data_IF_047688229396
#
_entry.id   IF_047688229396
#
_cell.length_a   1.000
_cell.length_b   1.000
_cell.length_c   1.000
_cell.angle_alpha   90.00
_cell.angle_beta   90.00
_cell.angle_gamma   90.00
#
_symmetry.space_group_name_H-M   'P 1'
#
loop_
_entity.id
_entity.type
_entity.pdbx_description
1 polymer ?
#
# COMPACT_ATOMS: atom_id res chain seq x y z
N UNK A 1 43.09 66.35 7.90
CA UNK A 1 42.57 65.82 6.60
C UNK A 1 43.91 65.39 5.68
N UNK A 2 43.79 64.67 4.80
CA UNK A 2 42.61 63.47 4.61
C UNK A 2 43.10 62.69 3.35
N UNK A 3 43.19 60.92 3.92
CA UNK A 3 43.11 59.70 3.00
C UNK A 3 43.97 59.92 1.49
N UNK A 4 44.65 58.64 1.59
CA UNK A 4 44.99 58.29 0.12
C UNK A 4 44.39 57.07 -0.95
N UNK A 5 44.67 56.62 -2.17
CA UNK A 5 44.63 55.63 -3.20
C UNK A 5 43.21 55.79 -3.56
N UNK A 6 43.53 54.91 -5.42
CA UNK A 6 44.31 54.97 -6.35
C UNK A 6 43.52 54.32 -7.41
N UNK A 7 44.55 54.40 -8.37
CA UNK A 7 43.18 54.33 -9.80
C UNK A 7 43.34 53.15 -10.08
N UNK A 8 41.84 52.81 -10.94
CA UNK A 8 41.60 51.61 -12.02
C UNK A 8 42.72 51.07 -13.03
N UNK A 9 42.44 50.58 -13.83
CA UNK A 9 42.11 49.42 -14.89
C UNK A 9 43.00 48.10 -15.20
N UNK A 10 42.28 46.94 -15.61
CA UNK A 10 42.68 45.94 -16.49
C UNK A 10 43.02 45.72 -17.97
N UNK A 11 43.37 45.28 -18.30
CA UNK A 11 42.42 43.77 -19.12
C UNK A 11 43.20 42.40 -19.53
N UNK A 12 42.85 41.52 -20.19
CA UNK A 12 42.44 40.26 -20.88
C UNK A 12 43.29 39.34 -21.16
N UNK A 13 42.37 38.13 -21.50
CA UNK A 13 42.67 36.83 -21.80
C UNK A 13 43.68 35.92 -21.70
N UNK A 14 42.67 34.85 -21.17
CA UNK A 14 42.71 33.59 -21.07
C UNK A 14 43.57 32.37 -22.79
N UNK A 15 43.69 30.98 -22.92
CA UNK A 15 42.51 30.12 -22.33
C UNK A 15 43.09 28.46 -21.30
N UNK A 16 41.99 28.25 -21.02
CA UNK A 16 41.64 26.77 -20.21
C UNK A 16 42.51 25.42 -20.22
N UNK A 17 41.92 24.49 -19.54
CA UNK A 17 42.33 22.80 -19.35
C UNK A 17 42.92 22.34 -17.70
N UNK A 18 41.39 22.15 -16.95
CA UNK A 18 40.79 20.83 -17.04
C UNK A 18 40.67 20.53 -15.31
N UNK A 19 39.39 19.20 -15.35
CA UNK A 19 38.97 18.45 -14.75
C UNK A 19 38.32 18.98 -13.12
N UNK A 20 36.94 19.06 -13.36
CA UNK A 20 35.87 18.51 -12.17
C UNK A 20 36.74 17.56 -11.66
N UNK A 21 36.68 17.13 -10.87
CA UNK A 21 36.24 16.24 -9.87
C UNK A 21 34.76 16.49 -8.67
N UNK A 22 33.62 16.36 -9.05
CA UNK A 22 32.64 16.05 -8.81
C UNK A 22 32.49 15.08 -7.33
N UNK A 23 32.52 15.46 -5.95
CA UNK A 23 32.11 14.28 -5.01
C UNK A 23 30.43 14.46 -4.78
N UNK A 24 30.11 13.72 -5.62
CA UNK A 24 29.00 13.27 -5.49
C UNK A 24 28.24 12.13 -4.68
N UNK A 25 27.92 12.74 -3.21
CA UNK A 25 27.76 11.89 -2.07
C UNK A 25 26.00 11.77 -2.00
N UNK A 26 25.63 10.06 -2.20
CA UNK A 26 24.39 10.03 -2.39
C UNK A 26 23.91 10.24 -1.35
N UNK A 27 22.89 11.01 -0.53
CA UNK A 27 22.14 11.58 -0.11
C UNK A 27 20.56 11.37 0.06
N UNK A 28 20.49 10.86 -0.76
CA UNK A 28 18.53 10.82 -1.61
C UNK A 28 17.72 9.55 -0.72
N UNK A 29 18.69 9.12 0.37
CA UNK A 29 17.86 7.39 0.34
C UNK A 29 17.26 7.79 2.26
N UNK A 30 17.93 8.89 2.69
CA UNK A 30 17.41 9.05 3.98
C UNK A 30 16.11 9.58 4.27
N UNK A 31 16.09 11.06 3.23
CA UNK A 31 15.21 11.70 3.00
C UNK A 31 13.63 11.33 2.63
N UNK A 32 13.85 10.46 1.55
CA UNK A 32 12.58 9.63 1.17
C UNK A 32 12.13 8.56 2.47
N UNK A 33 12.84 8.33 2.57
CA UNK A 33 12.75 7.06 4.12
C UNK A 33 11.70 8.10 5.17
N UNK A 34 12.21 9.00 5.78
CA UNK A 34 11.42 9.95 6.53
C UNK A 34 10.15 10.91 6.26
N UNK A 35 10.02 11.18 4.77
CA UNK A 35 8.71 11.33 4.23
C UNK A 35 7.95 10.15 3.96
N UNK A 36 7.69 9.09 3.61
CA UNK A 36 7.42 7.64 3.62
C UNK A 36 6.87 7.32 5.34
N UNK A 37 7.57 7.59 6.31
CA UNK A 37 7.10 7.55 7.47
C UNK A 37 6.30 8.50 7.87
N UNK A 38 6.35 9.75 8.08
CA UNK A 38 5.86 10.87 7.91
C UNK A 38 4.21 10.47 7.31
N UNK A 39 4.11 10.06 6.03
CA UNK A 39 2.81 9.81 5.49
C UNK A 39 2.44 8.86 6.09
N UNK A 40 3.09 7.61 6.30
CA UNK A 40 2.56 6.60 7.48
C UNK A 40 1.72 7.15 8.38
N UNK A 41 2.33 8.43 9.39
CA UNK A 41 2.09 8.94 10.72
C UNK A 41 0.66 9.71 10.36
N UNK A 42 0.87 10.44 9.25
CA UNK A 42 -0.84 10.68 8.98
C UNK A 42 -1.45 10.22 8.27
N UNK A 43 -1.37 8.94 7.80
CA UNK A 43 -2.60 8.29 7.81
C UNK A 43 -3.24 7.64 9.12
N UNK A 44 -2.33 7.02 9.80
CA UNK A 44 -2.55 6.94 11.19
C UNK A 44 -3.52 7.85 12.51
N UNK A 45 -3.31 9.08 12.11
CA UNK A 45 -3.82 9.65 13.10
C UNK A 45 -5.08 10.27 12.35
N UNK A 46 -5.58 10.16 10.48
CA UNK A 46 -6.54 10.10 10.22
C UNK A 46 -7.81 8.77 10.30
N UNK A 47 -7.18 7.99 10.42
CA UNK A 47 -7.41 6.50 11.17
C UNK A 47 -8.48 7.11 11.86
N UNK A 48 -7.17 6.87 12.78
CA UNK A 48 -8.12 7.26 14.27
C UNK A 48 -9.46 8.80 14.22
N UNK A 49 -8.87 9.64 14.03
CA UNK A 49 -9.70 10.47 13.75
C UNK A 49 -11.48 9.98 13.11
N UNK A 50 -11.56 8.67 11.89
CA UNK A 50 -12.53 8.17 11.40
C UNK A 50 -12.83 7.41 12.29
N UNK A 51 -12.18 6.93 13.28
CA UNK A 51 -12.63 6.04 14.26
C UNK A 51 -13.74 6.77 15.08
N UNK A 52 -12.93 7.53 15.78
CA UNK A 52 -13.53 8.66 16.66
C UNK A 52 -14.92 8.77 16.06
N UNK A 53 -15.28 8.96 14.92
CA UNK A 53 -16.52 9.31 14.49
C UNK A 53 -17.43 8.56 14.67
N UNK A 54 -17.12 7.26 13.86
CA UNK A 54 -17.68 6.03 13.51
C UNK A 54 -18.16 5.42 14.67
N UNK A 55 -17.41 5.57 15.57
CA UNK A 55 -17.73 4.82 16.72
C UNK A 55 -17.29 5.15 18.40
N UNK A 56 -18.37 6.52 18.44
CA UNK A 56 -18.03 7.61 19.74
C UNK A 56 -17.95 6.82 20.79
N UNK A 57 -18.93 5.98 21.22
CA UNK A 57 -18.80 5.86 22.58
C UNK A 57 -17.67 4.41 23.11
N UNK A 58 -17.55 3.78 22.01
CA UNK A 58 -16.48 3.04 22.20
C UNK A 58 -15.08 3.61 22.13
N UNK A 59 -14.49 4.20 20.90
CA UNK A 59 -13.65 5.15 21.49
C UNK A 59 -13.40 5.65 22.71
N UNK A 60 -14.50 6.86 23.00
CA UNK A 60 -13.96 7.68 24.16
C UNK A 60 -14.05 6.47 25.57
N UNK A 61 -14.50 5.32 25.22
CA UNK A 61 -14.19 3.97 26.58
C UNK A 61 -13.03 3.82 26.18
N UNK A 62 -12.48 3.30 24.97
CA UNK A 62 -11.14 2.67 24.86
C UNK A 62 -9.74 3.44 24.64
N UNK A 63 -9.52 4.71 24.33
CA UNK A 63 -9.24 5.94 24.62
C UNK A 63 -9.37 7.08 25.20
N UNK A 64 -9.58 6.78 27.00
CA UNK A 64 -10.02 7.64 27.91
C UNK A 64 -8.90 9.45 27.79
N UNK A 65 -7.72 8.73 27.63
CA UNK A 65 -6.99 10.47 27.57
C UNK A 65 -5.80 10.26 26.46
N UNK A 66 -5.28 11.09 26.50
CA UNK A 66 -4.14 11.38 25.03
C UNK A 66 -3.45 10.61 25.41
N UNK A 67 -2.74 10.05 26.65
CA UNK A 67 -1.23 8.90 26.95
C UNK A 67 -1.62 7.74 26.00
N UNK A 68 -2.62 7.50 26.62
CA UNK A 68 -3.46 5.98 26.03
C UNK A 68 -4.13 6.04 24.41
N UNK A 69 -4.41 7.03 24.01
CA UNK A 69 -4.33 7.39 22.95
C UNK A 69 -3.03 7.36 21.90
N UNK A 70 -2.06 8.43 22.64
CA UNK A 70 -0.73 7.87 21.94
C UNK A 70 -0.38 6.81 21.81
N UNK A 71 -0.33 6.06 22.68
CA UNK A 71 0.23 4.96 22.90
C UNK A 71 -0.29 3.66 21.63
N UNK A 72 -1.68 3.73 21.95
CA UNK A 72 -2.59 2.57 20.58
C UNK A 72 -2.27 3.38 19.41
N UNK A 73 -1.84 4.64 18.97
CA UNK A 73 -1.32 5.19 17.96
C UNK A 73 -0.18 4.63 17.39
N UNK A 74 0.87 4.53 18.29
CA UNK A 74 2.61 4.08 18.49
C UNK A 74 2.46 2.89 17.73
N UNK A 75 1.58 2.08 18.90
CA UNK A 75 1.34 0.48 18.67
C UNK A 75 0.76 0.10 17.07
N UNK A 76 -0.04 1.00 16.66
CA UNK A 76 -0.48 1.09 15.47
C UNK A 76 0.23 1.39 14.20
N UNK A 77 0.73 2.15 14.26
CA UNK A 77 2.07 3.02 13.17
C UNK A 77 3.06 1.37 13.57
N UNK A 78 3.56 1.13 14.73
CA UNK A 78 4.53 -0.45 14.69
C UNK A 78 4.45 -1.09 13.70
N UNK A 79 2.81 -1.65 14.21
CA UNK A 79 2.30 -2.89 13.39
C UNK A 79 2.06 -3.12 12.30
N UNK A 80 1.39 -1.50 11.54
CA UNK A 80 1.40 -1.37 9.71
C UNK A 80 2.57 -0.82 8.86
N UNK A 81 3.61 -0.80 9.26
CA UNK A 81 4.83 -0.39 9.03
C UNK A 81 4.77 -1.04 7.45
N UNK A 82 4.67 -2.06 7.83
CA UNK A 82 4.74 -2.86 5.96
C UNK A 82 3.59 -2.15 4.82
N UNK A 83 2.75 -1.88 5.45
CA UNK A 83 1.56 -1.27 4.26
C UNK A 83 1.78 -0.03 3.99
N UNK A 84 1.59 0.47 2.90
CA UNK A 84 1.52 1.64 2.32
C UNK A 84 0.45 2.71 2.75
N UNK A 85 0.30 4.24 3.15
CA UNK A 85 -0.42 4.70 3.47
C UNK A 85 -1.36 4.45 3.18
N UNK A 86 -1.97 4.55 2.12
CA UNK A 86 -3.09 4.27 0.95
C UNK A 86 -3.77 3.15 1.46
N UNK A 87 -3.00 1.83 2.04
CA UNK A 87 -3.72 0.85 2.20
C UNK A 87 -4.67 0.58 3.49
N UNK A 88 -3.70 1.81 4.45
CA UNK A 88 -3.72 1.61 5.53
C UNK A 88 -5.50 2.34 5.82
N UNK A 89 -5.36 3.61 5.01
CA UNK A 89 -6.78 4.86 5.20
C UNK A 89 -7.73 3.71 4.20
N UNK A 90 -8.07 2.48 3.32
CA UNK A 90 -8.67 1.79 2.95
C UNK A 90 -8.91 0.68 3.63
N UNK A 91 -8.22 0.40 4.28
CA UNK A 91 -8.16 -0.79 5.53
C UNK A 91 -9.47 -0.03 6.21
N UNK A 92 -9.07 1.22 6.78
CA UNK A 92 -9.87 1.95 7.48
C UNK A 92 -11.41 2.13 7.08
N UNK A 93 -11.61 2.54 5.85
CA UNK A 93 -12.72 2.42 5.38
C UNK A 93 -13.56 1.38 5.13
N UNK A 94 -13.19 0.17 5.33
CA UNK A 94 -13.75 -1.01 4.98
C UNK A 94 -14.00 -1.38 6.54
N UNK A 95 -13.17 -0.89 7.66
CA UNK A 95 -13.47 -1.31 8.69
C UNK A 95 -14.82 -0.88 9.30
N UNK A 96 -14.79 0.75 8.82
CA UNK A 96 -16.64 1.26 8.79
C UNK A 96 -17.34 0.84 8.33
N UNK A 97 -17.54 -0.10 6.80
CA UNK A 97 -18.82 -0.68 6.27
C UNK A 97 -19.08 -1.76 7.11
N UNK A 98 -18.14 -2.44 7.61
CA UNK A 98 -17.69 -4.02 7.52
C UNK A 98 -17.97 -4.47 8.86
N UNK A 99 -17.97 -3.84 10.18
CA UNK A 99 -17.37 -3.65 10.95
C UNK A 99 -18.79 -3.04 12.23
N UNK A 100 -19.11 -3.36 12.88
CA UNK A 100 -20.41 -2.88 14.05
C UNK A 100 -19.69 -1.80 15.34
N UNK A 101 -18.30 -2.80 15.33
CA UNK A 101 -17.64 -2.49 16.45
C UNK A 101 -16.38 -1.80 16.20
N UNK A 102 -16.02 -0.89 17.08
CA UNK A 102 -14.70 -0.31 16.75
C UNK A 102 -13.39 -1.28 16.44
N UNK A 103 -12.31 -1.45 15.55
CA UNK A 103 -12.19 -2.65 15.24
C UNK A 103 -10.26 -2.28 15.65
N UNK A 104 -10.14 -3.79 16.30
CA UNK A 104 -9.11 -4.08 16.75
C UNK A 104 -7.65 -4.16 15.79
N UNK A 105 -6.10 -3.56 16.31
CA UNK A 105 -4.76 -3.79 15.46
C UNK A 105 -5.25 -5.05 14.31
N UNK A 106 -4.94 -6.31 15.05
CA UNK A 106 -5.18 -7.20 14.45
C UNK A 106 -6.58 -7.47 13.07
N UNK A 107 -7.71 -6.69 13.51
CA UNK A 107 -8.74 -6.46 12.45
C UNK A 107 -8.24 -5.42 11.47
N UNK A 108 -7.78 -4.48 11.78
CA UNK A 108 -7.05 -3.88 10.61
C UNK A 108 -6.06 -3.92 9.49
N UNK A 109 -4.94 -4.80 10.17
CA UNK A 109 -3.91 -6.03 9.46
C UNK A 109 -4.55 -6.61 8.90
N UNK A 110 -5.80 -7.40 8.83
CA UNK A 110 -6.61 -8.50 7.54
C UNK A 110 -7.34 -6.97 6.48
N UNK A 111 -7.42 -5.98 6.76
CA UNK A 111 -8.51 -4.96 6.61
C UNK A 111 -7.43 -4.39 5.55
N UNK A 112 -6.19 -4.17 5.71
CA UNK A 112 -5.31 -3.42 5.56
C UNK A 112 -4.27 -4.34 3.99
N UNK A 113 -3.99 -5.70 4.30
CA UNK A 113 -4.14 -6.47 3.80
C UNK A 113 -4.90 -6.98 3.00
N UNK A 114 -6.16 -7.04 2.65
CA UNK A 114 -7.15 -7.00 1.44
C UNK A 114 -7.03 -5.85 0.36
N UNK A 115 -6.24 -4.32 0.42
CA UNK A 115 -5.91 -3.84 -0.55
C UNK A 115 -7.69 -3.47 -1.34
N UNK A 116 -7.20 -2.54 -2.19
CA UNK A 116 -8.55 -2.15 -3.17
C UNK A 116 -9.28 -3.28 -3.90
N UNK A 117 -8.31 -4.44 -3.96
CA UNK A 117 -8.91 -5.62 -4.48
C UNK A 117 -8.41 -6.37 -3.25
N UNK A 118 -9.04 -6.30 -1.86
CA UNK A 118 -9.29 -8.20 -1.63
C UNK A 118 -9.32 -9.04 -2.37
N UNK A 119 -8.30 -9.86 -2.15
CA UNK A 119 -8.78 -10.99 -3.23
C UNK A 119 -10.45 -11.42 -3.62
N UNK A 120 -10.36 -11.08 -4.94
CA UNK A 120 -11.57 -10.96 -5.23
C UNK A 120 -12.70 -12.12 -4.97
N UNK A 121 -13.93 -11.93 -4.49
CA UNK A 121 -14.99 -12.92 -4.16
C UNK A 121 -14.67 -13.84 -5.61
N UNK A 122 -14.74 -15.18 -5.02
CA UNK A 122 -14.42 -16.08 -6.15
C UNK A 122 -15.26 -16.44 -7.04
N UNK A 123 -16.50 -15.59 -7.39
CA UNK A 123 -17.29 -15.19 -8.53
C UNK A 123 -16.93 -14.46 -9.06
N UNK A 124 -16.66 -13.44 -8.64
CA UNK A 124 -16.04 -12.29 -9.17
C UNK A 124 -14.60 -12.58 -10.33
N UNK A 125 -13.83 -13.40 -9.47
CA UNK A 125 -12.63 -14.26 -9.87
C UNK A 125 -12.62 -14.73 -11.28
N UNK A 126 -13.50 -15.86 -10.77
CA UNK A 126 -14.16 -17.05 -12.00
C UNK A 126 -14.38 -15.95 -13.67
N UNK A 127 -15.40 -14.82 -12.52
CA UNK A 127 -15.85 -13.97 -14.15
C UNK A 127 -15.02 -13.16 -14.86
N UNK A 128 -13.80 -12.98 -14.18
CA UNK A 128 -12.61 -12.10 -15.02
C UNK A 128 -12.19 -13.55 -15.38
N UNK A 129 -11.69 -14.44 -15.29
CA UNK A 129 -11.13 -15.47 -15.76
C UNK A 129 -11.49 -16.18 -17.32
N UNK A 130 -12.90 -16.21 -17.21
CA UNK A 130 -13.31 -16.64 -18.41
C UNK A 130 -13.49 -15.44 -19.16
N UNK A 131 -13.26 -13.98 -18.91
CA UNK A 131 -13.62 -12.54 -20.10
C UNK A 131 -12.45 -12.49 -20.57
N UNK A 132 -11.82 -12.74 -19.75
CA UNK A 132 -9.77 -12.48 -19.96
C UNK A 132 -10.27 -12.93 -21.12
N UNK A 133 -9.19 -11.69 -22.55
CA UNK A 133 -8.89 -11.96 -23.73
C UNK A 133 -7.68 -13.13 -23.96
N UNK A 134 -7.34 -13.72 -24.86
CA UNK A 134 -5.72 -14.68 -25.57
C UNK A 134 -4.59 -13.29 -25.82
N UNK A 135 -3.74 -13.48 -25.50
CA UNK A 135 -3.11 -14.05 -24.47
C UNK A 135 -2.98 -14.02 -23.08
N UNK A 136 -3.45 -14.77 -21.95
CA UNK A 136 -3.86 -14.29 -20.51
C UNK A 136 -2.45 -13.84 -19.35
N UNK A 137 -1.06 -14.13 -20.29
CA UNK A 137 -0.04 -13.47 -19.57
C UNK A 137 0.06 -12.23 -19.65
N UNK A 138 -0.49 -11.44 -20.92
CA UNK A 138 -0.35 -9.99 -21.07
C UNK A 138 -1.74 -9.08 -20.80
N UNK A 139 -2.71 -9.78 -19.90
CA UNK A 139 -3.91 -9.70 -19.51
C UNK A 139 -3.89 -8.15 -17.83
N UNK A 140 -4.31 -7.58 -17.72
CA UNK A 140 -4.02 -6.60 -16.53
C UNK A 140 -5.27 -7.41 -15.73
N UNK A 141 -4.35 -8.54 -14.74
CA UNK A 141 -5.52 -9.02 -13.44
C UNK A 141 -5.73 -8.27 -12.43
N UNK A 142 -7.03 -8.22 -11.81
CA UNK A 142 -7.46 -7.47 -10.84
C UNK A 142 -6.25 -8.19 -9.83
N UNK A 143 -6.23 -9.57 -10.05
CA UNK A 143 -5.55 -10.09 -8.89
C UNK A 143 -4.28 -11.22 -9.07
N UNK A 144 -3.05 -11.45 -9.48
CA UNK A 144 -2.23 -12.80 -9.79
C UNK A 144 -2.50 -13.99 -9.54
N UNK A 145 -3.72 -14.27 -8.33
CA UNK A 145 -4.36 -15.33 -7.57
C UNK A 145 -5.41 -15.97 -8.61
N UNK A 146 -5.84 -14.85 -9.15
CA UNK A 146 -7.03 -15.21 -10.24
C UNK A 146 -6.59 -15.85 -11.51
N UNK A 147 -5.22 -15.59 -12.41
CA UNK A 147 -4.37 -16.09 -13.26
C UNK A 147 -3.86 -17.01 -12.60
N UNK A 148 -3.28 -17.56 -11.75
CA UNK A 148 -2.88 -18.83 -11.08
C UNK A 148 -3.79 -19.62 -10.94
N UNK A 149 -5.11 -19.42 -10.63
CA UNK A 149 -6.77 -20.43 -10.29
C UNK A 149 -6.99 -20.50 -11.91
N UNK A 150 -7.46 -19.81 -12.71
CA UNK A 150 -7.61 -20.17 -14.33
C UNK A 150 -6.62 -21.08 -14.44
N UNK A 151 -5.38 -20.86 -14.34
CA UNK A 151 -4.40 -21.71 -14.45
C UNK A 151 -4.49 -22.92 -14.50
N UNK A 152 -3.98 -23.30 -12.88
CA UNK A 152 -4.79 -24.61 -12.27
C UNK A 152 -5.70 -24.96 -13.00
N UNK A 153 -6.73 -24.86 -12.80
CA UNK A 153 -8.16 -25.01 -13.79
C UNK A 153 -8.24 -25.00 -15.32
N UNK A 154 -7.28 -25.37 -15.40
CA UNK A 154 -7.38 -25.40 -17.34
C UNK A 154 -8.41 -24.38 -18.06
N UNK A 155 -7.16 -23.37 -18.46
CA UNK A 155 -8.32 -21.72 -19.30
C UNK A 155 -9.07 -22.83 -20.29
N UNK A 156 -8.89 -24.16 -21.31
CA UNK A 156 -9.86 -24.29 -22.19
C UNK A 156 -10.91 -25.13 -21.30
N UNK A 157 -10.68 -25.82 -20.22
CA UNK A 157 -11.90 -26.40 -19.59
C UNK A 157 -12.94 -25.21 -19.01
N UNK A 158 -12.15 -23.87 -18.60
CA UNK A 158 -13.00 -23.11 -18.24
C UNK A 158 -13.69 -22.70 -19.33
N UNK A 159 -12.97 -22.18 -20.40
CA UNK A 159 -14.15 -21.64 -21.46
C UNK A 159 -15.35 -22.46 -22.39
N UNK A 160 -14.68 -24.68 -22.02
CA UNK A 160 -15.67 -24.99 -22.93
C UNK A 160 -16.99 -25.89 -22.13
N UNK A 161 -17.02 -25.09 -20.80
CA UNK A 161 -17.58 -26.10 -19.58
C UNK A 161 -19.05 -25.01 -19.00
N UNK A 162 -20.11 -25.35 -18.86
CA UNK A 162 -20.90 -24.15 -18.03
C UNK A 162 -20.53 -24.14 -16.89
N UNK A 163 -20.97 -22.83 -16.03
CA UNK A 163 -20.62 -22.11 -14.60
C UNK A 163 -20.80 -23.66 -14.03
N UNK A 164 -21.79 -24.36 -14.18
CA UNK A 164 -22.67 -25.38 -13.28
C UNK A 164 -21.47 -26.25 -12.67
N UNK A 165 -20.48 -26.77 -13.49
CA UNK A 165 -19.09 -27.37 -13.74
C UNK A 165 -18.06 -26.87 -13.47
N UNK A 166 -17.74 -25.88 -14.13
CA UNK A 166 -16.43 -25.49 -14.06
C UNK A 166 -16.35 -24.31 -12.96
N UNK A 167 -17.19 -23.75 -12.25
CA UNK A 167 -17.20 -22.56 -11.17
C UNK A 167 -16.72 -23.46 -9.97
N UNK A 168 -16.62 -24.85 -9.52
CA UNK A 168 -17.09 -25.47 -8.39
C UNK A 168 -15.34 -25.74 -8.44
N UNK A 169 -14.92 -25.78 -9.69
CA UNK A 169 -13.34 -26.59 -9.89
C UNK A 169 -12.53 -25.41 -9.53
N UNK A 170 -13.23 -24.04 -10.55
CA UNK A 170 -11.89 -22.96 -10.35
C UNK A 170 -11.79 -22.65 -8.70
N UNK A 171 -12.87 -22.21 -8.13
CA UNK A 171 -13.26 -21.67 -6.72
C UNK A 171 -12.38 -22.79 -6.06
N UNK A 172 -12.22 -24.37 -6.04
CA UNK A 172 -11.51 -24.90 -5.24
C UNK A 172 -9.88 -24.63 -5.47
N UNK A 173 -9.48 -24.10 -6.77
CA UNK A 173 -8.28 -24.17 -6.99
C UNK A 173 -7.98 -22.44 -6.46
N UNK A 174 -8.90 -21.33 -6.67
CA UNK A 174 -8.62 -20.48 -6.37
C UNK A 174 -8.83 -19.86 -4.34
N UNK A 175 -9.75 -20.85 -3.97
CA UNK A 175 -9.40 -21.17 -2.42
C UNK A 175 -8.26 -21.27 -2.50
N UNK A 176 -6.93 -22.68 -2.41
CA UNK A 176 -5.63 -22.87 -2.35
C UNK A 176 -4.81 -21.55 -2.45
N UNK A 177 -4.91 -20.95 -3.56
CA UNK A 177 -3.99 -19.88 -3.78
C UNK A 177 -3.93 -18.62 -2.90
N UNK A 178 -5.63 -18.13 -2.68
CA UNK A 178 -5.83 -17.22 -1.15
C UNK A 178 -4.96 -17.71 0.12
N UNK A 179 -5.25 -19.24 0.17
CA UNK A 179 -4.66 -19.42 1.99
C UNK A 179 -3.24 -19.56 1.31
N UNK A 180 -2.59 -19.57 0.37
CA UNK A 180 -0.55 -19.82 0.28
C UNK A 180 -0.65 -17.94 0.24
N UNK A 181 -1.17 -17.46 -0.45
CA UNK A 181 -1.11 -16.10 -0.52
C UNK A 181 -0.97 -14.95 0.85
N UNK A 182 -2.02 -15.13 1.62
CA UNK A 182 -2.55 -15.40 3.05
C UNK A 182 -1.55 -15.91 4.48
N UNK A 183 -1.37 -17.20 3.41
CA UNK A 183 -0.35 -17.76 4.76
C UNK A 183 1.16 -16.99 4.48
N UNK A 184 1.60 -16.69 3.30
CA UNK A 184 3.28 -16.31 2.54
C UNK A 184 3.81 -15.17 3.26
N UNK A 185 2.72 -14.31 4.08
CA UNK A 185 2.53 -12.67 4.99
C UNK A 185 2.94 -12.84 6.02
N UNK A 186 3.09 -13.80 6.74
CA UNK A 186 4.20 -14.01 7.97
C UNK A 186 5.47 -14.18 8.07
#
# INVERSE_FOLDING_TARGET
MAIHKTPTTTPTSAPATGQSATYSQTQTGSEQGQELLNEKKRAINEVFALFKLNYHNQFSAAFPDTETLHHAKRLWLEALLAFAPQDIMQGAKRAILQSEYLPTVHKMLQLCAAGENGLPEARAAYREACNAPSPKTNYNWSHLAIYHAGRESNWFFLANNPESIAYPVFAEHYRKICERVLGEKN
#
